data_IF_767745745631
#
_entry.id   IF_767745745631
#
_cell.length_a   1.000
_cell.length_b   1.000
_cell.length_c   1.000
_cell.angle_alpha   90.00
_cell.angle_beta   90.00
_cell.angle_gamma   90.00
#
_symmetry.space_group_name_H-M   'P 1'
#
loop_
_entity.id
_entity.type
_entity.pdbx_description
1 polymer ?
#
# COMPACT_ATOMS: atom_id res chain seq x y z
N UNK A 1 43.80 -40.36 -0.17
CA UNK A 1 43.93 -38.82 -0.15
C UNK A 1 43.15 -38.23 -1.43
N UNK A 2 42.95 -38.39 -2.52
CA UNK A 2 42.88 -37.78 -3.83
C UNK A 2 41.09 -37.87 -3.71
N UNK A 3 40.51 -38.62 -3.51
CA UNK A 3 39.12 -38.57 -3.36
C UNK A 3 38.25 -38.30 -2.30
N UNK A 4 39.13 -38.13 -1.27
CA UNK A 4 38.23 -36.86 -0.09
C UNK A 4 38.14 -35.74 -0.72
N UNK A 5 39.19 -35.22 -1.78
CA UNK A 5 39.64 -33.78 -1.78
C UNK A 5 38.62 -33.56 -3.07
N UNK A 6 38.27 -34.55 -3.85
CA UNK A 6 37.16 -34.67 -4.66
C UNK A 6 35.74 -34.40 -4.22
N UNK A 7 35.32 -34.58 -3.32
CA UNK A 7 34.03 -34.60 -2.63
C UNK A 7 34.55 -33.46 -2.19
N UNK A 8 35.08 -32.59 -1.25
CA UNK A 8 35.61 -31.67 -0.77
C UNK A 8 35.23 -30.54 -1.73
N UNK A 9 35.62 -30.84 -2.96
CA UNK A 9 35.82 -29.62 -3.92
C UNK A 9 34.27 -29.41 -4.49
N UNK A 10 33.92 -30.73 -4.45
CA UNK A 10 32.19 -30.41 -5.50
C UNK A 10 31.30 -30.36 -4.35
N UNK A 11 31.53 -29.95 -2.72
CA UNK A 11 30.80 -29.64 -1.66
C UNK A 11 30.94 -27.92 -1.64
N UNK A 12 32.35 -27.78 -1.70
CA UNK A 12 32.44 -26.00 -1.79
C UNK A 12 32.15 -25.05 -3.31
N UNK A 13 31.66 -26.24 -4.45
CA UNK A 13 30.97 -25.65 -5.79
C UNK A 13 30.06 -25.50 -5.78
N UNK A 14 29.13 -25.89 -4.86
CA UNK A 14 27.76 -26.02 -4.94
C UNK A 14 27.10 -24.75 -3.99
N UNK A 15 27.74 -24.45 -2.91
CA UNK A 15 27.87 -23.13 -2.15
C UNK A 15 27.99 -22.22 -3.04
N UNK A 16 28.37 -21.53 -4.00
CA UNK A 16 29.01 -20.39 -5.46
C UNK A 16 27.87 -20.79 -6.10
N UNK A 17 26.75 -21.54 -6.60
CA UNK A 17 25.03 -22.06 -7.23
C UNK A 17 24.29 -21.39 -6.44
N UNK A 18 24.34 -21.64 -5.13
CA UNK A 18 23.70 -21.33 -4.47
C UNK A 18 23.72 -20.18 -3.97
N UNK A 19 24.13 -19.05 -4.26
CA UNK A 19 23.98 -17.57 -4.24
C UNK A 19 23.40 -16.98 -5.26
N UNK A 20 21.81 -17.25 -5.44
CA UNK A 20 21.51 -16.42 -6.61
C UNK A 20 20.36 -15.92 -5.35
N UNK A 21 21.05 -14.85 -4.74
CA UNK A 21 20.30 -13.76 -4.03
C UNK A 21 20.29 -12.76 -4.61
N UNK A 22 19.87 -12.85 -5.96
CA UNK A 22 19.58 -11.75 -6.78
C UNK A 22 18.09 -11.28 -5.81
N UNK A 23 18.07 -10.70 -5.38
CA UNK A 23 16.69 -9.97 -5.25
C UNK A 23 15.77 -9.88 -6.47
N UNK A 24 14.94 -10.71 -5.64
CA UNK A 24 13.93 -11.17 -6.46
C UNK A 24 12.95 -10.15 -5.78
N UNK A 25 12.99 -8.97 -6.71
CA UNK A 25 11.97 -7.95 -6.27
C UNK A 25 10.59 -7.84 -6.62
N UNK A 26 9.89 -8.64 -5.56
CA UNK A 26 8.63 -9.76 -4.93
C UNK A 26 7.53 -8.02 -5.39
N UNK A 27 8.15 -6.71 -5.22
CA UNK A 27 7.30 -5.73 -5.44
C UNK A 27 7.06 -5.37 -6.63
N UNK A 28 8.19 -5.22 -7.41
CA UNK A 28 8.39 -5.43 -8.80
C UNK A 28 7.39 -6.83 -9.30
N UNK A 29 7.67 -8.05 -8.92
CA UNK A 29 6.35 -9.34 -9.59
C UNK A 29 5.09 -8.65 -9.52
N UNK A 30 4.74 -8.01 -7.92
CA UNK A 30 3.37 -7.51 -7.80
C UNK A 30 3.06 -6.47 -8.61
N UNK A 31 4.05 -5.36 -8.89
CA UNK A 31 3.35 -4.33 -9.61
C UNK A 31 3.62 -5.02 -11.61
N UNK A 32 3.73 -5.87 -11.81
CA UNK A 32 3.85 -6.16 -13.34
C UNK A 32 2.39 -7.58 -13.02
N UNK A 33 2.27 -7.82 -12.30
CA UNK A 33 1.19 -9.27 -12.37
C UNK A 33 -0.11 -8.65 -12.75
N UNK A 34 -0.48 -9.45 -14.01
CA UNK A 34 -1.91 -8.82 -14.32
C UNK A 34 -2.77 -9.79 -14.04
N UNK A 35 -3.37 -9.58 -13.12
CA UNK A 35 -4.99 -10.31 -12.40
C UNK A 35 -5.80 -10.32 -13.85
N UNK A 36 -5.94 -11.93 -14.16
CA UNK A 36 -7.19 -12.09 -15.05
C UNK A 36 -8.62 -12.54 -14.57
N UNK A 37 -9.22 -12.03 -14.39
CA UNK A 37 -10.82 -12.57 -13.81
C UNK A 37 -11.35 -13.60 -14.39
N UNK A 38 -11.52 -14.29 -13.35
CA UNK A 38 -11.27 -15.84 -13.18
C UNK A 38 -13.27 -16.18 -14.06
N UNK A 39 -13.49 -16.15 -15.41
CA UNK A 39 -14.78 -15.91 -15.54
C UNK A 39 -15.42 -17.01 -15.38
N UNK A 40 -15.37 -18.56 -15.26
CA UNK A 40 -15.68 -19.66 -15.13
C UNK A 40 -14.50 -20.34 -14.66
N UNK A 41 -15.06 -20.92 -13.29
CA UNK A 41 -14.60 -22.50 -12.20
C UNK A 41 -14.98 -23.65 -12.98
N UNK A 42 -14.00 -24.31 -13.33
CA UNK A 42 -14.44 -25.31 -13.69
C UNK A 42 -15.04 -26.30 -12.75
N UNK A 43 -16.08 -26.45 -12.88
CA UNK A 43 -16.58 -27.55 -11.94
C UNK A 43 -16.11 -29.31 -12.57
N UNK A 44 -15.21 -29.64 -12.70
CA UNK A 44 -14.76 -30.82 -12.85
C UNK A 44 -14.41 -31.45 -11.87
N UNK A 45 -15.18 -32.36 -11.01
CA UNK A 45 -15.32 -33.22 -10.17
C UNK A 45 -14.58 -33.35 -9.04
N UNK A 46 -15.37 -32.86 -8.12
CA UNK A 46 -15.20 -33.08 -6.72
C UNK A 46 -14.84 -34.80 -6.16
N UNK A 47 -13.58 -34.67 -6.24
CA UNK A 47 -12.94 -36.28 -5.95
C UNK A 47 -13.19 -36.20 -4.39
N UNK A 48 -13.83 -37.02 -3.67
CA UNK A 48 -13.88 -37.43 -2.63
C UNK A 48 -12.99 -36.91 -2.00
N UNK A 49 -12.37 -36.26 -1.27
CA UNK A 49 -11.44 -35.72 0.04
C UNK A 49 -10.99 -36.56 0.65
N UNK A 50 -10.39 -37.88 0.54
CA UNK A 50 -9.88 -38.96 1.52
C UNK A 50 -9.17 -38.59 2.60
N UNK A 51 -9.88 -37.95 4.20
CA UNK A 51 -9.28 -37.64 5.06
C UNK A 51 -8.31 -38.05 5.20
N UNK A 52 -6.99 -37.50 4.79
CA UNK A 52 -5.61 -37.75 5.28
C UNK A 52 -5.48 -37.03 6.39
N UNK A 53 -5.76 -37.30 7.75
CA UNK A 53 -5.46 -37.09 8.77
C UNK A 53 -4.25 -37.73 9.88
N UNK A 54 -2.99 -37.81 8.61
CA UNK A 54 -1.92 -37.68 8.98
C UNK A 54 -1.24 -36.29 9.39
N UNK A 55 -1.49 -36.73 11.02
CA UNK A 55 -0.67 -35.66 12.02
C UNK A 55 0.55 -34.76 11.62
N UNK A 56 0.60 -33.63 10.47
CA UNK A 56 1.95 -33.32 10.26
C UNK A 56 2.33 -31.99 11.43
N UNK A 57 2.50 -32.92 12.74
CA UNK A 57 2.85 -32.04 14.10
C UNK A 57 4.26 -31.41 13.81
N UNK A 58 4.27 -30.02 14.55
CA UNK A 58 5.39 -29.35 14.30
C UNK A 58 5.96 -28.34 13.33
N UNK A 59 5.24 -28.55 12.26
CA UNK A 59 5.17 -27.21 11.53
C UNK A 59 4.18 -25.91 11.21
N UNK A 60 3.16 -26.21 12.26
CA UNK A 60 1.96 -25.40 11.80
C UNK A 60 2.54 -24.36 13.34
N UNK A 61 2.69 -25.07 13.99
CA UNK A 61 3.51 -23.53 15.62
C UNK A 61 4.30 -22.60 15.11
N UNK A 62 5.97 -23.25 14.25
CA UNK A 62 7.06 -22.13 13.82
C UNK A 62 6.51 -21.62 12.58
N UNK A 63 4.98 -21.85 11.22
CA UNK A 63 4.74 -21.13 10.35
C UNK A 63 3.84 -20.23 10.94
N UNK A 64 3.20 -20.55 11.69
CA UNK A 64 2.16 -19.48 13.29
C UNK A 64 2.74 -18.22 13.16
N UNK A 65 4.33 -18.49 14.24
CA UNK A 65 5.31 -18.02 14.38
C UNK A 65 6.03 -16.77 13.67
N UNK A 66 6.07 -17.07 12.67
CA UNK A 66 6.84 -16.92 11.20
C UNK A 66 5.43 -15.78 10.84
N UNK A 67 4.46 -16.54 10.13
CA UNK A 67 3.08 -15.30 9.86
C UNK A 67 2.83 -14.18 10.77
N UNK A 68 2.74 -15.03 11.78
CA UNK A 68 2.32 -13.93 13.06
C UNK A 68 3.48 -12.81 13.15
N UNK A 69 4.97 -12.52 12.66
CA UNK A 69 5.67 -11.73 12.72
C UNK A 69 5.04 -11.14 11.32
N UNK A 70 4.78 -11.43 10.41
CA UNK A 70 4.49 -10.38 9.12
C UNK A 70 3.08 -9.95 9.32
N UNK A 71 2.04 -10.56 10.26
CA UNK A 71 0.75 -9.74 10.62
C UNK A 71 1.12 -8.83 11.37
N UNK A 72 2.34 -8.85 12.25
CA UNK A 72 2.43 -7.33 12.65
C UNK A 72 3.36 -6.64 11.81
N UNK A 73 3.81 -6.70 11.08
CA UNK A 73 4.50 -5.54 10.10
C UNK A 73 3.23 -4.73 9.44
N UNK A 74 1.93 -5.54 9.81
CA UNK A 74 0.74 -4.34 9.00
C UNK A 74 0.59 -3.25 9.94
N UNK A 75 0.77 -3.20 11.12
CA UNK A 75 0.41 -2.68 12.24
C UNK A 75 1.02 -1.08 11.49
N UNK A 76 2.32 -1.49 10.82
CA UNK A 76 3.38 -0.05 10.33
C UNK A 76 2.26 0.61 9.53
N UNK A 77 1.12 0.01 8.97
CA UNK A 77 0.44 1.21 8.18
C UNK A 77 -0.62 1.75 9.31
N UNK A 78 -0.01 2.34 10.45
CA UNK A 78 -0.61 3.42 11.15
C UNK A 78 -0.47 4.63 10.27
N UNK A 79 -1.48 5.12 9.96
CA UNK A 79 -1.55 6.59 8.88
C UNK A 79 -1.08 7.57 9.92
N UNK A 80 -1.04 8.75 8.82
CA UNK A 80 -0.49 9.90 9.65
C UNK A 80 -0.67 10.59 10.85
N UNK A 81 0.05 10.39 11.88
CA UNK A 81 -0.39 11.02 13.33
C UNK A 81 -0.61 12.59 13.21
N UNK A 82 -1.67 12.85 14.24
CA UNK A 82 -2.29 13.78 13.66
C UNK A 82 -1.19 15.16 14.04
N UNK A 83 0.02 15.06 14.42
CA UNK A 83 0.95 16.19 14.44
C UNK A 83 1.40 16.21 13.24
N UNK A 84 1.60 15.23 12.15
CA UNK A 84 1.99 14.91 10.64
C UNK A 84 0.78 15.78 9.97
N UNK A 85 -0.91 15.13 10.16
CA UNK A 85 -1.65 16.00 9.73
C UNK A 85 -2.20 17.51 9.73
N UNK A 86 -1.49 17.96 11.38
CA UNK A 86 -1.92 19.78 11.18
C UNK A 86 -0.46 20.33 10.83
N UNK A 87 0.48 19.66 10.48
CA UNK A 87 1.74 20.51 10.12
C UNK A 87 1.83 20.33 8.56
N UNK A 88 1.13 19.43 8.14
CA UNK A 88 0.50 19.17 6.32
C UNK A 88 -0.32 20.44 6.27
N UNK A 89 -1.25 20.18 7.07
CA UNK A 89 -2.63 21.69 7.24
C UNK A 89 -1.90 22.39 7.03
N UNK A 90 -1.33 23.41 7.84
CA UNK A 90 -0.19 24.68 7.91
C UNK A 90 0.41 24.61 6.64
N UNK A 91 1.13 24.18 5.94
CA UNK A 91 1.80 24.32 4.51
C UNK A 91 0.91 24.15 3.57
N UNK A 92 -0.36 23.53 3.58
CA UNK A 92 -1.21 23.82 2.64
C UNK A 92 -1.81 24.59 3.10
N UNK A 93 -2.21 25.64 3.61
CA UNK A 93 -2.89 26.84 3.73
C UNK A 93 -1.92 28.06 3.59
N UNK A 94 -0.23 27.87 4.19
CA UNK A 94 0.47 28.81 3.72
C UNK A 94 0.72 29.12 2.09
N UNK A 95 0.45 27.54 1.15
CA UNK A 95 0.86 27.51 -0.23
C UNK A 95 -0.82 27.98 -0.76
N UNK A 96 -2.04 28.17 -0.39
CA UNK A 96 -3.51 28.86 -0.63
C UNK A 96 -3.04 30.08 -0.89
N UNK A 97 -2.57 30.60 0.41
CA UNK A 97 -2.26 32.27 0.49
C UNK A 97 -1.39 32.41 -0.41
N UNK A 98 -0.01 31.89 -0.31
CA UNK A 98 0.89 32.57 -1.43
C UNK A 98 0.04 32.29 -3.04
N UNK A 99 -0.69 31.23 -2.97
CA UNK A 99 -1.15 31.17 -4.39
C UNK A 99 -2.21 32.35 -4.65
N UNK A 100 -3.13 32.60 -3.31
CA UNK A 100 -4.42 33.57 -3.82
C UNK A 100 -3.48 35.08 -4.12
N UNK A 101 -2.38 35.57 -3.69
CA UNK A 101 -1.57 36.92 -3.39
C UNK A 101 -0.92 36.92 -4.62
N UNK A 102 -0.26 35.19 -5.67
CA UNK A 102 0.29 35.50 -6.82
C UNK A 102 -0.94 35.76 -8.11
N UNK A 103 -1.93 35.20 -7.73
CA UNK A 103 -2.94 34.89 -9.17
C UNK A 103 -4.01 33.80 -8.34
N UNK A 104 -5.30 34.94 -8.09
CA UNK A 104 -6.79 34.47 -7.30
C UNK A 104 -7.56 33.64 -8.03
N UNK A 105 -6.96 33.04 -9.68
CA UNK A 105 -7.79 32.18 -10.05
C UNK A 105 -6.45 31.20 -10.53
N UNK A 106 -5.47 30.78 -9.98
CA UNK A 106 -4.64 30.02 -9.93
C UNK A 106 -5.07 28.61 -10.37
N UNK A 107 -4.71 27.82 -10.96
CA UNK A 107 -5.46 26.42 -11.44
C UNK A 107 -5.56 25.40 -10.45
N UNK A 108 -3.81 25.50 -9.73
CA UNK A 108 -3.95 24.97 -8.63
C UNK A 108 -4.81 25.18 -7.28
N UNK A 109 -4.91 26.22 -7.01
CA UNK A 109 -5.92 26.87 -6.03
C UNK A 109 -7.07 25.44 -5.70
N UNK A 110 -7.87 25.10 -6.41
CA UNK A 110 -8.94 24.15 -6.30
C UNK A 110 -8.61 22.96 -5.91
N UNK A 111 -7.07 22.30 -6.32
CA UNK A 111 -5.90 21.06 -5.69
C UNK A 111 -5.89 21.19 -4.77
N UNK A 112 -5.21 22.47 -4.50
CA UNK A 112 -4.78 22.35 -2.82
C UNK A 112 -6.23 22.98 -1.65
N UNK A 113 -7.15 23.33 -2.51
CA UNK A 113 -8.52 23.34 -1.27
C UNK A 113 -9.18 21.93 -1.21
N UNK A 114 -8.82 21.07 -2.31
CA UNK A 114 -9.40 19.51 -2.18
C UNK A 114 -8.59 19.03 -1.28
N UNK A 115 -7.32 19.09 -0.90
CA UNK A 115 -6.39 18.48 -0.10
C UNK A 115 -6.53 18.72 1.39
N UNK A 116 -6.89 20.07 1.72
CA UNK A 116 -6.98 20.51 2.68
C UNK A 116 -8.50 20.07 3.29
N UNK A 117 -9.64 20.43 2.61
CA UNK A 117 -10.56 19.42 2.70
C UNK A 117 -10.17 18.02 3.66
N UNK A 118 -9.69 16.98 2.80
CA UNK A 118 -9.30 16.12 3.13
C UNK A 118 -8.41 14.96 4.34
N UNK A 119 -7.59 16.42 4.47
CA UNK A 119 -7.16 16.40 5.69
C UNK A 119 -7.91 16.76 7.17
N UNK A 120 -8.83 17.48 6.75
CA UNK A 120 -10.06 17.93 7.79
C UNK A 120 -10.87 17.20 8.05
N UNK A 121 -10.98 16.30 7.01
CA UNK A 121 -12.03 15.24 7.27
C UNK A 121 -11.16 13.85 8.22
N UNK A 122 -9.94 14.08 8.08
CA UNK A 122 -8.95 12.83 8.48
C UNK A 122 -9.11 13.28 10.26
N UNK A 123 -8.81 14.76 10.80
CA UNK A 123 -8.64 15.27 11.65
C UNK A 123 -10.53 14.81 12.48
N UNK A 124 -11.57 14.90 12.05
CA UNK A 124 -12.66 14.82 12.90
C UNK A 124 -13.23 16.29 12.58
N UNK A 125 -12.46 17.17 11.65
CA UNK A 125 -12.89 18.39 11.83
C UNK A 125 -13.64 19.07 10.77
N UNK A 126 -15.21 18.18 10.64
CA UNK A 126 -15.88 18.44 9.68
C UNK A 126 -16.43 19.63 9.11
N UNK A 127 -16.98 21.01 10.25
CA UNK A 127 -17.42 21.81 10.38
C UNK A 127 -16.50 23.01 9.26
N UNK A 128 -15.01 22.35 9.57
CA UNK A 128 -14.10 23.54 8.73
C UNK A 128 -13.74 22.93 7.14
N UNK A 129 -13.88 21.40 7.34
CA UNK A 129 -14.04 20.44 5.62
C UNK A 129 -15.09 20.94 4.78
N UNK A 130 -16.46 21.18 5.52
CA UNK A 130 -17.49 21.78 5.03
C UNK A 130 -17.25 23.18 4.72
N UNK A 131 -16.55 23.88 5.45
CA UNK A 131 -16.51 25.55 4.59
C UNK A 131 -15.94 25.33 3.27
N UNK A 132 -14.71 24.84 3.64
CA UNK A 132 -13.50 24.67 2.28
C UNK A 132 -14.26 23.97 1.41
N UNK A 133 -15.52 23.07 1.56
CA UNK A 133 -16.05 22.46 0.49
C UNK A 133 -16.97 23.29 -0.21
N UNK A 134 -17.87 24.35 0.59
CA UNK A 134 -18.74 25.27 0.29
C UNK A 134 -17.83 26.25 -0.65
N UNK A 135 -17.03 26.87 0.06
CA UNK A 135 -16.16 27.69 -0.47
C UNK A 135 -15.29 26.80 -2.53
N UNK A 136 -15.38 26.03 -2.50
CA UNK A 136 -14.34 25.11 -3.98
C UNK A 136 -15.71 25.29 -4.61
N UNK A 137 -16.61 24.96 -4.03
CA UNK A 137 -17.96 24.67 -4.90
C UNK A 137 -18.63 26.10 -5.73
N UNK A 138 -18.53 27.21 -4.71
CA UNK A 138 -18.77 28.55 -5.00
C UNK A 138 -17.80 29.00 -6.08
N UNK A 139 -16.79 28.96 -5.61
CA UNK A 139 -15.60 29.44 -6.38
C UNK A 139 -15.03 29.09 -7.18
N UNK A 140 -14.90 28.04 -7.56
CA UNK A 140 -14.87 26.88 -8.78
C UNK A 140 -15.66 25.51 -8.96
N UNK A 141 -16.53 25.76 -9.58
CA UNK A 141 -17.57 24.64 -9.77
C UNK A 141 -17.07 23.69 -11.04
N UNK A 142 -16.65 24.22 -11.67
CA UNK A 142 -16.09 23.48 -13.00
C UNK A 142 -14.80 22.67 -12.77
N UNK A 143 -14.40 23.11 -11.87
CA UNK A 143 -12.91 22.07 -11.28
C UNK A 143 -13.50 20.94 -11.39
N UNK A 144 -12.34 19.99 -11.80
CA UNK A 144 -12.25 18.10 -11.33
C UNK A 144 -12.47 17.80 -10.44
N UNK A 145 -11.85 18.76 -9.02
CA UNK A 145 -11.92 18.80 -7.91
C UNK A 145 -13.14 18.91 -7.03
N UNK A 146 -14.41 19.99 -7.98
CA UNK A 146 -15.31 20.32 -7.34
C UNK A 146 -16.17 18.72 -7.47
N UNK A 147 -16.03 18.22 -9.04
CA UNK A 147 -17.03 17.08 -8.92
C UNK A 147 -16.99 15.95 -7.89
N UNK A 148 -16.10 15.87 -6.94
CA UNK A 148 -16.02 15.31 -5.80
C UNK A 148 -17.07 15.26 -4.41
N UNK A 149 -17.35 17.07 -4.26
CA UNK A 149 -18.72 17.29 -3.66
C UNK A 149 -19.64 17.90 -4.41
N UNK A 150 -19.96 17.81 -5.17
CA UNK A 150 -21.25 18.09 -6.06
C UNK A 150 -22.15 17.06 -6.22
N UNK A 151 -22.48 16.61 -5.08
CA UNK A 151 -23.70 15.52 -4.99
C UNK A 151 -25.17 15.62 -4.50
#
# INVERSE_FOLDING_TARGET
MKRKFTIILFLALGSVWAQDDDDMDMDAMWDNTIWNEIEDVADEEIQEVDNITAVAGVRGAEAEDEALHHLYYRQSMKGPSEVELRTALGKLLNTLAALKEKDAKHAKIPEVQHYVIQIYRKLGETDNGQEFENKLLTQNPDSKWAKFYSR
#
